data_IF_454454008269
#
_entry.id   IF_454454008269
#
_cell.length_a   1.000
_cell.length_b   1.000
_cell.length_c   1.000
_cell.angle_alpha   90.00
_cell.angle_beta   90.00
_cell.angle_gamma   90.00
#
_symmetry.space_group_name_H-M   'P 1'
#
loop_
_entity.id
_entity.type
_entity.pdbx_description
1 polymer ?
#
# COMPACT_ATOMS: atom_id res chain seq x y z
N UNK A 1 4.50 -22.07 -3.17
CA UNK A 1 5.80 -21.52 -4.30
C UNK A 1 5.10 -20.37 -5.46
N UNK A 2 3.79 -21.32 -6.25
CA UNK A 2 3.84 -19.93 -7.01
C UNK A 2 3.27 -18.59 -6.88
N UNK A 3 2.84 -18.40 -5.16
CA UNK A 3 2.40 -16.85 -5.05
C UNK A 3 3.96 -15.76 -4.96
N UNK A 4 5.11 -16.30 -4.55
CA UNK A 4 6.50 -15.81 -4.61
C UNK A 4 7.04 -15.21 -6.05
N UNK A 5 7.03 -16.31 -7.11
CA UNK A 5 7.79 -15.82 -8.06
C UNK A 5 6.61 -15.05 -9.01
N UNK A 6 5.34 -14.74 -8.94
CA UNK A 6 4.51 -13.39 -9.26
C UNK A 6 4.19 -12.25 -8.80
N UNK A 7 5.08 -12.05 -7.28
CA UNK A 7 4.69 -11.06 -5.96
C UNK A 7 5.10 -9.95 -7.08
N UNK A 8 6.31 -9.46 -7.70
CA UNK A 8 6.64 -8.09 -7.95
C UNK A 8 5.39 -8.01 -9.68
N UNK A 9 4.80 -8.54 -9.80
CA UNK A 9 4.49 -8.46 -11.03
C UNK A 9 2.71 -8.49 -10.83
N UNK A 10 2.33 -8.40 -10.33
CA UNK A 10 0.76 -8.80 -9.69
C UNK A 10 0.85 -7.22 -9.61
N UNK A 11 -0.44 -6.97 -10.82
CA UNK A 11 -1.15 -5.92 -11.41
C UNK A 11 -2.02 -5.47 -9.74
N UNK A 12 -1.77 -4.16 -9.10
CA UNK A 12 -2.55 -3.63 -8.29
C UNK A 12 -4.00 -2.54 -8.70
N UNK A 13 -3.18 -1.59 -9.63
CA UNK A 13 -4.19 -0.77 -10.54
C UNK A 13 -3.44 -1.16 -11.95
N UNK A 14 -4.63 -1.67 -12.32
CA UNK A 14 -4.70 -2.43 -13.52
C UNK A 14 -4.00 -1.22 -14.84
N UNK A 15 -2.95 -1.89 -15.26
CA UNK A 15 -1.88 -0.97 -16.56
C UNK A 15 -1.34 0.58 -15.80
N UNK A 16 -1.14 0.14 -14.22
CA UNK A 16 -0.40 1.83 -13.61
C UNK A 16 0.44 0.99 -12.52
N UNK A 17 -0.01 0.28 -11.75
CA UNK A 17 1.27 -0.18 -11.19
C UNK A 17 1.27 -1.46 -10.40
N UNK A 18 1.94 -2.41 -10.63
CA UNK A 18 2.37 -3.62 -9.91
C UNK A 18 2.73 -3.46 -8.70
N UNK A 19 2.48 -4.91 -7.72
CA UNK A 19 3.05 -5.10 -6.22
C UNK A 19 4.46 -4.16 -6.11
N UNK A 20 5.48 -5.02 -6.68
CA UNK A 20 7.01 -5.06 -6.69
C UNK A 20 7.18 -3.08 -6.65
N UNK A 21 6.65 -2.53 -8.00
CA UNK A 21 7.10 -1.10 -7.65
C UNK A 21 6.16 0.18 -6.82
N UNK A 22 5.06 -0.29 -6.36
CA UNK A 22 4.34 0.13 -4.82
C UNK A 22 4.94 0.04 -3.79
N UNK A 23 5.66 -1.29 -3.69
CA UNK A 23 6.32 -1.48 -2.81
C UNK A 23 7.74 -0.86 -2.63
N UNK A 24 8.44 -0.70 -3.59
CA UNK A 24 9.66 0.43 -3.70
C UNK A 24 9.44 1.41 -3.73
N UNK A 25 8.47 2.09 -4.38
CA UNK A 25 7.96 3.73 -4.15
C UNK A 25 7.98 3.60 -2.80
N UNK A 26 7.37 2.81 -1.98
CA UNK A 26 7.29 2.62 -0.10
C UNK A 26 8.48 2.81 0.69
N UNK A 27 9.41 1.73 0.02
CA UNK A 27 10.80 2.01 0.90
C UNK A 27 11.15 3.09 0.60
N UNK A 28 11.15 4.14 -0.82
CA UNK A 28 12.02 5.73 -1.08
C UNK A 28 10.98 6.50 0.23
N UNK A 29 9.62 6.00 -0.11
CA UNK A 29 8.44 6.83 0.73
C UNK A 29 9.13 7.09 2.41
N UNK A 30 8.90 5.95 2.89
CA UNK A 30 9.46 5.70 4.44
C UNK A 30 11.07 5.78 4.56
N UNK A 31 11.52 5.53 3.71
CA UNK A 31 12.90 6.37 4.12
C UNK A 31 13.36 8.30 4.31
N UNK A 32 12.14 9.04 3.37
CA UNK A 32 12.17 10.50 2.91
C UNK A 32 11.02 11.10 4.60
N UNK A 33 9.89 10.04 4.73
CA UNK A 33 9.15 10.35 5.75
C UNK A 33 10.06 10.63 7.24
N UNK A 34 10.94 9.61 7.25
CA UNK A 34 11.62 9.19 8.30
C UNK A 34 13.14 10.36 8.70
N UNK A 35 13.29 10.86 7.38
CA UNK A 35 14.09 11.77 7.89
C UNK A 35 13.90 13.21 8.27
N UNK A 36 12.68 13.67 8.54
CA UNK A 36 11.82 14.47 8.72
C UNK A 36 11.61 14.59 10.49
N UNK A 37 12.20 13.68 11.33
CA UNK A 37 11.32 13.44 12.11
C UNK A 37 11.88 14.69 13.59
N UNK A 38 12.79 15.86 12.81
CA UNK A 38 13.29 16.66 13.60
C UNK A 38 12.28 17.75 13.44
N UNK A 39 12.17 18.96 14.46
CA UNK A 39 11.68 20.30 14.08
C UNK A 39 12.85 21.15 13.61
N UNK A 40 12.33 21.11 11.91
CA UNK A 40 13.06 21.98 11.35
C UNK A 40 12.10 22.75 10.29
N UNK A 41 12.83 24.05 9.80
CA UNK A 41 12.21 24.56 8.76
C UNK A 41 11.42 23.65 7.35
N UNK A 42 10.15 23.80 7.34
CA UNK A 42 9.65 23.31 5.87
C UNK A 42 10.65 22.80 4.81
N UNK A 43 11.46 23.95 4.02
CA UNK A 43 12.37 23.88 3.06
C UNK A 43 13.61 22.87 3.30
N UNK A 44 14.05 22.70 4.91
CA UNK A 44 15.08 21.47 5.09
C UNK A 44 14.24 20.41 5.34
N UNK A 45 13.47 20.06 5.47
CA UNK A 45 12.41 18.90 5.84
C UNK A 45 12.26 18.72 4.63
N UNK A 46 12.02 18.96 3.13
CA UNK A 46 11.61 18.97 1.67
C UNK A 46 13.09 18.02 1.22
N UNK A 47 14.00 18.97 1.50
CA UNK A 47 15.76 18.51 1.19
C UNK A 47 16.06 17.04 2.03
N UNK A 48 15.71 17.46 3.35
CA UNK A 48 16.24 15.90 3.93
C UNK A 48 15.72 14.82 3.38
N UNK A 49 14.19 14.94 3.36
CA UNK A 49 13.46 13.68 2.03
C UNK A 49 13.94 14.00 1.16
N UNK A 50 14.10 14.74 0.16
CA UNK A 50 14.88 14.41 -1.20
C UNK A 50 15.77 13.57 -0.80
N UNK A 51 17.12 13.88 -0.33
CA UNK A 51 18.52 13.66 -0.14
C UNK A 51 17.90 11.93 0.82
N UNK A 52 17.45 12.06 1.54
CA UNK A 52 17.29 10.49 2.13
C UNK A 52 16.25 9.32 0.58
N UNK A 53 15.83 9.33 0.26
CA UNK A 53 14.99 9.29 -0.92
C UNK A 53 15.90 8.47 -2.12
N UNK A 54 16.89 10.11 -2.23
CA UNK A 54 18.11 9.28 -3.66
C UNK A 54 18.61 8.34 -2.86
N UNK A 55 19.44 8.48 -1.40
CA UNK A 55 20.45 7.68 -0.82
C UNK A 55 19.97 6.05 -0.77
N UNK A 56 18.32 6.56 -0.53
CA UNK A 56 17.94 4.90 -0.45
C UNK A 56 17.30 4.52 -2.04
N UNK A 57 17.14 5.38 -3.07
CA UNK A 57 17.43 4.96 -4.48
C UNK A 57 18.89 4.27 -5.02
N UNK A 58 20.03 5.59 -4.33
CA UNK A 58 21.61 4.75 -4.78
C UNK A 58 21.76 3.56 -4.26
N UNK A 59 21.35 2.98 -3.51
CA UNK A 59 21.67 1.70 -2.18
C UNK A 59 20.58 0.95 -3.20
N UNK A 60 19.64 0.65 -3.74
CA UNK A 60 18.96 -0.05 -4.78
C UNK A 60 19.37 -0.41 -6.08
N UNK A 61 19.77 1.27 -5.92
CA UNK A 61 20.82 0.85 -7.62
C UNK A 61 21.98 0.18 -7.79
N UNK A 62 22.90 0.20 -6.14
CA UNK A 62 23.98 -0.60 -6.58
C UNK A 62 23.73 -2.11 -6.03
N UNK A 63 22.55 -2.38 -5.66
CA UNK A 63 21.91 -3.58 -5.53
C UNK A 63 21.66 -4.64 -6.56
N UNK A 64 21.16 -3.61 -7.31
CA UNK A 64 20.51 -3.93 -8.94
C UNK A 64 22.00 -4.12 -9.84
N UNK A 65 23.30 -3.25 -9.68
CA UNK A 65 24.18 -3.23 -10.23
C UNK A 65 24.94 -4.33 -9.74
N UNK A 66 25.51 -5.32 -8.28
CA UNK A 66 25.84 -5.85 -7.85
C UNK A 66 25.21 -7.04 -8.85
N UNK A 67 24.19 -7.40 -8.17
CA UNK A 67 22.59 -8.68 -8.70
C UNK A 67 23.08 -8.72 -10.42
N UNK A 68 23.30 -8.01 -11.14
CA UNK A 68 23.33 -7.91 -12.49
C UNK A 68 25.01 -8.95 -12.74
N UNK A 69 25.90 -8.45 -12.06
CA UNK A 69 27.52 -9.04 -12.11
C UNK A 69 27.72 -10.37 -11.74
N UNK A 70 26.65 -10.42 -10.20
CA UNK A 70 27.01 -11.71 -9.57
C UNK A 70 25.72 -12.46 -9.83
N UNK A 71 25.82 -14.11 -10.20
CA UNK A 71 24.64 -14.60 -9.89
C UNK A 71 24.33 -15.28 -8.76
N UNK A 72 23.18 -14.10 -8.31
CA UNK A 72 22.81 -14.48 -6.36
C UNK A 72 21.84 -15.52 -6.77
N UNK A 73 21.29 -15.99 -7.87
CA UNK A 73 20.65 -17.05 -7.60
C UNK A 73 21.01 -18.40 -7.38
N UNK A 74 22.11 -18.65 -6.66
CA UNK A 74 22.49 -19.71 -5.87
C UNK A 74 22.58 -19.52 -4.52
N UNK A 75 22.93 -18.56 -4.19
CA UNK A 75 22.37 -17.78 -2.91
C UNK A 75 21.00 -17.60 -2.13
N UNK A 76 20.14 -17.14 -3.00
CA UNK A 76 18.92 -16.94 -3.28
C UNK A 76 18.31 -16.66 -4.30
N UNK A 77 17.13 -17.96 -4.09
CA UNK A 77 16.36 -18.60 -4.64
C UNK A 77 15.65 -17.54 -5.53
N UNK A 78 14.71 -16.52 -4.96
CA UNK A 78 14.19 -15.45 -5.13
C UNK A 78 15.28 -14.16 -6.03
N UNK A 79 15.92 -14.33 -6.62
CA UNK A 79 17.18 -13.50 -7.11
C UNK A 79 16.31 -13.83 -8.46
N UNK A 80 15.84 -13.56 -9.36
CA UNK A 80 15.30 -13.57 -10.69
C UNK A 80 15.55 -12.31 -11.43
N UNK A 81 15.81 -12.58 -12.92
CA UNK A 81 15.90 -11.11 -13.53
C UNK A 81 14.66 -9.76 -13.73
N UNK A 82 13.36 -10.45 -13.39
CA UNK A 82 12.62 -10.31 -13.41
C UNK A 82 12.39 -9.25 -12.38
N UNK A 83 12.68 -9.15 -11.05
CA UNK A 83 13.01 -8.59 -9.50
C UNK A 83 14.16 -7.50 -10.22
N UNK A 84 15.20 -7.83 -10.72
CA UNK A 84 16.40 -6.70 -10.83
C UNK A 84 14.99 -5.51 -11.96
N UNK A 85 14.68 -5.94 -12.84
CA UNK A 85 14.36 -4.87 -13.62
C UNK A 85 12.84 -4.49 -12.84
N UNK A 86 12.31 -4.95 -11.99
CA UNK A 86 10.94 -4.70 -11.26
C UNK A 86 11.97 -3.19 -10.53
N UNK A 87 12.98 -3.77 -9.64
CA UNK A 87 13.71 -2.89 -8.83
C UNK A 87 14.54 -1.16 -9.88
N UNK A 88 14.72 -1.84 -10.69
CA UNK A 88 15.40 -0.87 -12.07
C UNK A 88 14.30 -0.17 -12.62
N UNK A 89 12.75 0.13 -12.61
CA UNK A 89 11.76 1.00 -12.98
C UNK A 89 12.15 0.41 -14.71
N UNK A 90 12.45 -0.68 -15.07
CA UNK A 90 12.71 -0.48 -16.22
C UNK A 90 14.03 0.51 -16.91
N UNK A 91 14.42 1.37 -16.25
CA UNK A 91 15.64 2.30 -16.38
C UNK A 91 16.34 2.66 -15.18
N UNK A 92 17.85 2.01 -14.83
CA UNK A 92 18.16 2.76 -13.32
C UNK A 92 18.44 3.60 -13.56
N UNK A 93 18.62 4.90 -14.46
CA UNK A 93 18.91 6.23 -14.54
C UNK A 93 17.98 6.93 -14.27
N UNK A 94 16.67 6.33 -13.98
CA UNK A 94 15.52 7.37 -13.82
C UNK A 94 15.44 7.16 -11.81
N UNK A 95 15.99 5.58 -11.27
CA UNK A 95 15.77 5.26 -9.67
C UNK A 95 16.17 6.64 -9.16
N UNK A 96 17.61 7.04 -9.32
CA UNK A 96 17.75 7.98 -8.26
C UNK A 96 16.91 9.29 -8.36
N UNK A 97 16.01 9.70 -9.61
CA UNK A 97 15.28 10.93 -9.34
C UNK A 97 13.98 10.41 -9.21
N UNK A 98 13.33 9.27 -9.21
CA UNK A 98 11.82 8.88 -8.68
C UNK A 98 12.10 8.73 -6.94
N UNK A 99 13.17 7.83 -6.35
CA UNK A 99 13.58 8.28 -5.35
C UNK A 99 13.92 9.70 -4.27
N UNK A 100 14.26 10.28 -5.27
CA UNK A 100 14.41 11.90 -4.72
C UNK A 100 13.13 12.72 -4.50
N UNK A 101 12.39 12.70 -5.77
CA UNK A 101 11.12 13.02 -5.85
C UNK A 101 9.93 12.64 -4.91
N UNK A 102 10.06 10.58 -4.78
CA UNK A 102 9.11 10.49 -3.72
C UNK A 102 9.48 10.42 -2.06
N UNK A 103 10.91 11.05 -1.99
CA UNK A 103 11.33 11.48 -0.67
C UNK A 103 11.05 13.09 -0.45
N UNK A 104 10.54 13.54 -1.30
CA UNK A 104 10.30 14.57 -1.08
C UNK A 104 9.04 15.20 -0.93
N UNK A 105 8.32 14.61 -1.94
CA UNK A 105 7.00 14.20 -1.85
C UNK A 105 6.78 13.82 -0.26
N UNK A 106 7.19 12.65 0.41
CA UNK A 106 7.06 11.63 1.93
C UNK A 106 7.46 12.90 2.79
N UNK A 107 8.25 13.97 2.39
CA UNK A 107 8.71 15.10 3.65
C UNK A 107 7.75 15.88 3.33
N UNK A 108 7.15 16.35 2.33
CA UNK A 108 5.65 17.54 2.41
C UNK A 108 4.45 16.65 2.73
N UNK A 109 4.54 15.20 2.50
CA UNK A 109 3.05 14.69 3.34
C UNK A 109 3.62 14.37 4.92
N UNK A 110 4.50 14.77 5.51
CA UNK A 110 4.94 14.39 6.94
C UNK A 110 4.21 16.43 7.07
N UNK A 111 4.45 17.53 6.40
CA UNK A 111 3.54 18.59 7.19
C UNK A 111 2.38 18.83 6.79
N UNK A 112 1.41 17.63 6.40
CA UNK A 112 0.45 17.59 6.82
C UNK A 112 -0.45 17.82 8.10
N UNK A 113 -1.91 18.01 8.44
CA UNK A 113 -2.02 18.04 9.59
C UNK A 113 -1.74 16.51 9.77
N UNK A 114 -2.27 16.07 11.23
CA UNK A 114 -2.53 14.34 11.80
C UNK A 114 -3.28 13.75 11.22
N UNK A 115 -4.75 14.45 11.02
CA UNK A 115 -6.02 13.68 10.54
C UNK A 115 -6.15 13.18 9.34
N UNK A 116 -5.58 14.80 8.58
CA UNK A 116 -5.56 14.49 7.27
C UNK A 116 -4.11 13.01 6.48
N UNK A 117 -3.11 13.46 7.29
CA UNK A 117 -2.27 12.07 6.92
C UNK A 117 -2.63 10.81 7.22
N UNK A 118 -3.30 10.31 8.55
CA UNK A 118 -3.19 9.35 8.73
C UNK A 118 -4.89 8.69 7.87
N UNK A 119 -5.60 9.28 7.64
CA UNK A 119 -6.56 9.52 6.47
C UNK A 119 -6.55 9.12 5.25
N UNK A 120 -5.54 9.71 4.53
CA UNK A 120 -4.71 9.30 3.28
C UNK A 120 -3.68 8.21 3.43
N UNK A 121 -3.07 7.79 4.35
CA UNK A 121 -2.29 6.62 4.82
C UNK A 121 -3.63 5.34 5.05
N UNK A 122 -4.53 5.58 5.17
CA UNK A 122 -5.75 4.74 5.28
C UNK A 122 -6.16 4.51 4.36
N UNK A 123 -6.66 5.47 2.99
CA UNK A 123 -6.99 5.12 1.79
C UNK A 123 -6.30 4.59 0.30
N UNK A 124 -4.77 4.95 0.71
CA UNK A 124 -3.99 4.20 -0.08
C UNK A 124 -3.73 2.56 0.35
N UNK A 125 -3.82 2.38 2.09
CA UNK A 125 -3.65 1.28 2.73
C UNK A 125 -5.30 0.16 2.09
N UNK A 126 -6.07 0.70 2.05
CA UNK A 126 -6.89 0.15 1.91
C UNK A 126 -7.60 -0.35 0.05
N UNK A 127 -6.94 0.73 -0.68
CA UNK A 127 -6.76 0.75 -2.27
C UNK A 127 -5.60 -0.46 -2.34
N UNK A 128 -4.64 -0.63 -2.06
CA UNK A 128 -3.44 -1.64 -1.99
C UNK A 128 -4.43 -2.82 -1.33
N UNK A 129 -4.44 -2.95 -0.50
CA UNK A 129 -5.27 -4.07 -0.07
C UNK A 129 -6.70 -4.82 -0.64
N UNK A 130 -7.60 -3.60 -1.74
CA UNK A 130 -8.47 -4.21 -2.49
C UNK A 130 -7.45 -4.60 -3.76
N UNK A 131 -6.51 -4.37 -4.05
CA UNK A 131 -5.94 -4.73 -5.21
C UNK A 131 -5.20 -5.94 -5.18
N UNK A 132 -4.37 -5.94 -3.66
CA UNK A 132 -3.92 -7.49 -3.73
C UNK A 132 -5.31 -8.29 -3.48
N UNK A 133 -6.23 -8.22 -2.98
CA UNK A 133 -7.84 -9.33 -2.85
C UNK A 133 -8.69 -9.29 -4.22
N UNK A 134 -8.22 -7.99 -5.53
CA UNK A 134 -9.01 -8.01 -6.43
C UNK A 134 -9.74 -8.99 -6.85
N UNK A 135 -8.36 -10.39 -7.27
CA UNK A 135 -9.16 -11.62 -7.90
C UNK A 135 -9.52 -12.57 -7.26
N UNK A 136 -9.46 -12.87 -5.80
CA UNK A 136 -10.71 -13.49 -5.23
C UNK A 136 -11.88 -12.65 -5.00
N UNK A 137 -12.04 -11.12 -4.96
CA UNK A 137 -13.14 -10.71 -4.65
C UNK A 137 -14.17 -11.03 -6.21
N UNK A 138 -13.39 -10.84 -7.17
CA UNK A 138 -13.50 -10.99 -8.74
C UNK A 138 -14.43 -12.34 -8.68
N UNK A 139 -14.32 -13.21 -8.16
CA UNK A 139 -14.39 -14.74 -7.70
C UNK A 139 -15.60 -15.28 -7.09
N UNK A 140 -15.59 -14.07 -6.28
CA UNK A 140 -16.69 -14.07 -4.93
C UNK A 140 -18.00 -13.55 -6.03
N UNK A 141 -17.42 -12.45 -5.93
CA UNK A 141 -18.72 -11.32 -7.36
C UNK A 141 -19.19 -12.25 -8.16
N UNK A 142 -18.42 -12.68 -8.94
CA UNK A 142 -19.01 -13.74 -10.10
C UNK A 142 -19.98 -15.04 -9.72
N UNK A 143 -20.12 -15.37 -8.65
CA UNK A 143 -20.48 -16.98 -8.43
C UNK A 143 -21.70 -16.01 -7.52
N UNK A 144 -21.66 -14.97 -7.06
CA UNK A 144 -23.34 -14.36 -6.54
C UNK A 144 -24.10 -13.72 -8.04
N UNK A 145 -23.69 -13.25 -8.91
CA UNK A 145 -24.03 -12.58 -10.06
C UNK A 145 -23.85 -11.20 -10.17
N UNK A 146 -23.02 -10.49 -8.87
CA UNK A 146 -22.53 -9.46 -8.62
C UNK A 146 -21.90 -8.27 -9.25
N UNK A 147 -20.75 -9.45 -9.80
CA UNK A 147 -20.16 -9.15 -10.52
C UNK A 147 -19.69 -7.75 -12.01
N UNK A 148 -20.97 -8.11 -12.57
CA UNK A 148 -21.37 -6.77 -13.44
C UNK A 148 -21.34 -5.75 -12.85
N UNK A 149 -21.73 -5.05 -11.86
CA UNK A 149 -21.94 -3.95 -11.59
C UNK A 149 -20.55 -3.37 -10.88
N UNK A 150 -19.72 -3.94 -10.85
CA UNK A 150 -18.39 -3.63 -10.11
C UNK A 150 -16.98 -3.86 -11.30
N UNK A 151 -17.54 -4.55 -12.35
CA UNK A 151 -16.79 -4.55 -13.20
C UNK A 151 -16.43 -3.41 -14.15
N UNK A 152 -15.21 -2.85 -14.63
CA UNK A 152 -15.06 -1.76 -15.35
C UNK A 152 -14.90 -0.61 -14.40
N UNK A 153 -15.67 -0.59 -13.61
CA UNK A 153 -15.21 0.89 -12.85
C UNK A 153 -14.74 0.90 -11.48
N UNK A 154 -14.95 -0.08 -10.83
CA UNK A 154 -14.16 -0.61 -9.25
C UNK A 154 -13.20 -2.10 -9.77
N UNK A 155 -13.57 -2.65 -10.21
CA UNK A 155 -12.93 -4.43 -10.14
C UNK A 155 -12.40 -4.51 -11.80
N UNK A 156 -10.94 -4.39 -12.18
CA UNK A 156 -10.22 -4.60 -13.69
C UNK A 156 -10.49 -6.65 -13.95
N UNK A 157 -10.34 -6.50 -14.78
CA UNK A 157 -9.95 -8.27 -14.84
C UNK A 157 -8.60 -8.80 -14.24
N UNK A 158 -7.43 -7.87 -14.06
CA UNK A 158 -6.29 -8.22 -13.22
C UNK A 158 -6.20 -6.81 -12.48
N UNK A 159 -6.62 -6.83 -10.89
CA UNK A 159 -6.54 -5.50 -10.10
C UNK A 159 -7.76 -4.77 -10.26
N UNK A 160 -7.21 -3.18 -9.27
CA UNK A 160 -8.33 -2.39 -9.89
C UNK A 160 -8.31 -1.68 -10.59
N UNK A 161 -9.50 -0.86 -11.42
CA UNK A 161 -9.11 0.34 -12.03
C UNK A 161 -9.15 1.21 -11.77
N UNK A 162 -8.14 2.31 -12.54
CA UNK A 162 -7.63 3.38 -12.24
C UNK A 162 -9.11 4.34 -11.60
N UNK A 163 -10.52 4.26 -11.87
CA UNK A 163 -11.48 4.82 -11.05
C UNK A 163 -11.48 4.38 -9.90
N UNK A 164 -11.52 2.81 -9.65
CA UNK A 164 -11.50 2.20 -8.30
C UNK A 164 -10.67 2.57 -7.39
N UNK A 165 -9.34 3.24 -7.99
CA UNK A 165 -8.00 3.38 -7.18
C UNK A 165 -8.92 4.31 -6.23
N UNK A 166 -9.06 5.33 -7.60
CA UNK A 166 -9.33 7.41 -6.33
C UNK A 166 -10.74 7.42 -5.97
N UNK A 167 -11.43 6.11 -6.39
CA UNK A 167 -12.82 5.96 -5.51
C UNK A 167 -12.50 5.78 -4.00
N UNK A 168 -11.94 4.75 -3.76
CA UNK A 168 -11.37 3.57 -3.15
C UNK A 168 -10.54 4.43 -2.09
N UNK A 169 -9.44 5.25 -2.66
CA UNK A 169 -8.62 6.42 -1.65
C UNK A 169 -9.33 7.49 -1.21
N UNK A 170 -10.67 7.93 -2.18
CA UNK A 170 -11.20 9.12 -1.79
C UNK A 170 -12.38 8.51 -0.59
N UNK A 171 -12.73 7.88 -0.66
CA UNK A 171 -14.07 7.36 0.11
C UNK A 171 -13.16 6.77 1.58
N UNK A 172 -12.66 5.98 1.24
CA UNK A 172 -12.29 5.59 2.48
C UNK A 172 -11.09 6.86 3.29
N UNK A 173 -10.55 7.74 2.62
CA UNK A 173 -9.90 8.40 2.96
C UNK A 173 -11.07 9.50 3.92
N UNK A 174 -12.02 10.19 3.37
CA UNK A 174 -12.70 11.08 3.58
C UNK A 174 -13.71 10.28 5.13
N UNK A 175 -13.94 8.71 4.88
CA UNK A 175 -14.53 8.51 5.82
C UNK A 175 -13.38 8.54 6.96
N UNK A 176 -12.33 8.24 6.74
CA UNK A 176 -11.59 8.27 8.47
C UNK A 176 -10.87 9.32 8.79
N UNK A 177 -11.30 10.57 7.66
CA UNK A 177 -11.09 11.92 8.38
C UNK A 177 -12.39 12.61 10.03
N UNK A 178 -13.47 11.96 8.89
CA UNK A 178 -14.80 12.43 8.97
C UNK A 178 -14.85 11.47 10.89
N UNK A 179 -14.30 10.23 10.88
CA UNK A 179 -14.64 9.61 12.39
C UNK A 179 -13.32 10.12 13.47
N UNK A 180 -12.20 10.48 12.49
CA UNK A 180 -10.95 11.12 13.33
C UNK A 180 -11.31 12.19 13.89
N UNK A 181 -12.20 13.35 13.08
CA UNK A 181 -12.94 14.54 13.71
C UNK A 181 -13.59 14.53 15.00
N UNK A 182 -14.93 12.77 14.41
CA UNK A 182 -15.78 12.94 15.37
C UNK A 182 -15.26 12.54 17.26
N UNK A 183 -14.15 11.87 16.61
CA UNK A 183 -13.19 11.27 17.60
C UNK A 183 -12.46 12.02 18.69
N UNK A 184 -12.32 13.07 18.18
CA UNK A 184 -11.85 14.29 18.39
C UNK A 184 -12.35 15.37 19.35
N UNK A 185 -13.60 15.58 18.48
CA UNK A 185 -14.97 15.99 19.31
C UNK A 185 -15.23 15.55 20.68
N UNK A 186 -15.14 14.42 20.37
CA UNK A 186 -15.98 13.76 21.73
C UNK A 186 -14.57 13.42 22.76
N UNK A 187 -13.77 13.41 22.34
CA UNK A 187 -12.68 13.45 23.56
C UNK A 187 -12.41 14.81 23.92
N UNK A 188 -12.22 16.08 23.35
CA UNK A 188 -12.57 17.43 23.83
C UNK A 188 -14.08 17.18 24.50
N UNK A 189 -14.88 16.72 24.47
CA UNK A 189 -16.12 16.79 25.52
C UNK A 189 -16.33 15.36 26.06
N UNK A 190 -15.58 14.39 25.94
CA UNK A 190 -15.87 13.11 26.65
C UNK A 190 -14.20 13.24 28.01
N UNK A 191 -14.34 14.21 29.04
CA UNK A 191 -14.10 13.77 30.18
C UNK A 191 -15.59 13.06 30.86
N UNK A 192 -16.07 12.75 29.74
CA UNK A 192 -17.81 12.19 30.31
C UNK A 192 -17.89 10.71 29.32
N UNK A 193 -17.47 9.33 30.21
CA UNK A 193 -18.49 8.08 30.18
C UNK A 193 -17.78 7.22 29.56
N UNK A 194 -17.78 5.64 30.39
CA UNK A 194 -16.76 4.71 29.64
C UNK A 194 -17.49 3.81 28.57
N UNK A 195 -18.85 4.43 27.48
CA UNK A 195 -19.59 3.88 27.00
C UNK A 195 -18.29 3.24 25.40
N UNK A 196 -17.64 4.50 24.59
CA UNK A 196 -17.03 4.59 23.99
C UNK A 196 -16.17 3.36 24.01
N UNK A 197 -15.38 2.78 24.70
CA UNK A 197 -14.52 1.79 24.95
C UNK A 197 -14.94 0.37 24.54
N UNK A 198 -16.54 0.21 24.91
CA UNK A 198 -16.86 -0.99 24.43
C UNK A 198 -17.66 -1.17 23.16
N UNK A 199 -17.87 -0.01 22.41
CA UNK A 199 -17.88 0.02 20.98
C UNK A 199 -16.85 -0.20 20.07
N UNK A 200 -15.51 0.44 20.81
CA UNK A 200 -14.32 -0.44 20.37
C UNK A 200 -13.67 -1.79 20.34
N UNK A 201 -14.03 -2.13 21.54
CA UNK A 201 -13.70 -3.53 21.65
C UNK A 201 -14.88 -4.38 20.84
N UNK A 202 -16.00 -4.03 21.10
CA UNK A 202 -16.79 -5.03 19.42
C UNK A 202 -16.86 -4.85 18.37
N UNK A 203 -16.35 -3.84 17.53
CA UNK A 203 -15.70 -3.58 15.73
C UNK A 203 -14.27 -4.49 16.32
N UNK A 204 -13.14 -4.27 17.13
CA UNK A 204 -12.33 -5.28 16.95
C UNK A 204 -12.66 -6.36 17.42
N UNK A 205 -13.33 -7.24 18.09
CA UNK A 205 -14.34 -8.55 18.45
C UNK A 205 -15.07 -8.67 16.55
N UNK A 206 -15.62 -7.98 16.17
CA UNK A 206 -16.25 -8.48 14.68
C UNK A 206 -15.41 -8.48 13.39
N UNK A 207 -13.76 -7.66 13.57
CA UNK A 207 -13.18 -7.97 12.82
C UNK A 207 -12.08 -8.87 12.47
N UNK A 208 -12.19 -9.50 14.07
CA UNK A 208 -11.52 -10.71 14.33
C UNK A 208 -12.25 -11.92 13.91
N UNK A 209 -13.45 -12.26 14.22
CA UNK A 209 -14.89 -13.08 14.10
C UNK A 209 -15.10 -12.86 12.84
N UNK A 210 -14.37 -11.96 11.58
CA UNK A 210 -14.54 -11.81 10.63
C UNK A 210 -13.21 -12.78 9.95
N UNK A 211 -12.27 -12.38 10.43
CA UNK A 211 -11.05 -12.99 9.83
C UNK A 211 -10.98 -14.52 10.22
N UNK A 212 -11.36 -14.76 11.17
CA UNK A 212 -11.37 -16.19 11.58
C UNK A 212 -12.21 -17.09 10.66
N UNK A 213 -13.70 -16.57 10.41
CA UNK A 213 -14.62 -16.84 9.80
C UNK A 213 -14.54 -16.69 8.21
N UNK A 214 -13.98 -15.87 7.27
CA UNK A 214 -12.62 -15.55 6.38
C UNK A 214 -12.46 -16.93 5.37
N UNK A 215 -11.58 -17.29 6.78
CA UNK A 215 -10.45 -18.99 6.16
C UNK A 215 -11.65 -20.13 5.99
N UNK A 216 -12.83 -19.60 6.85
CA UNK A 216 -13.38 -21.21 6.75
C UNK A 216 -14.32 -21.30 5.23
N UNK A 217 -14.94 -19.92 5.28
CA UNK A 217 -15.59 -20.31 3.82
C UNK A 217 -14.72 -19.73 2.44
N UNK A 218 -13.58 -19.82 2.68
CA UNK A 218 -12.41 -19.97 2.00
C UNK A 218 -11.68 -21.06 1.41
N UNK A 219 -11.71 -21.96 2.74
CA UNK A 219 -11.33 -23.63 2.68
C UNK A 219 -12.53 -24.50 1.98
N UNK A 220 -13.78 -24.13 1.76
CA UNK A 220 -14.73 -24.86 1.10
C UNK A 220 -14.12 -25.15 -0.12
N UNK A 221 -12.80 -24.24 -0.90
CA UNK A 221 -12.50 -24.16 -2.11
C UNK A 221 -11.34 -25.12 -2.26
N UNK A 222 -10.16 -25.40 -1.38
CA UNK A 222 -8.78 -25.75 -1.38
C UNK A 222 -9.32 -27.14 -1.41
N UNK A 223 -10.46 -28.18 -1.16
CA UNK A 223 -10.62 -29.84 -1.10
C UNK A 223 -10.64 -29.57 -2.81
N UNK A 224 -11.35 -29.71 -4.08
CA UNK A 224 -11.82 -30.18 -4.95
C UNK A 224 -10.01 -29.74 -6.57
N UNK A 225 -9.22 -29.09 -5.75
CA UNK A 225 -8.27 -28.75 -6.19
C UNK A 225 -6.48 -29.75 -6.35
N UNK A 226 -6.55 -31.15 -5.61
CA UNK A 226 -5.87 -31.83 -5.11
C UNK A 226 -6.48 -33.30 -6.12
#
# INVERSE_FOLDING_TARGET
VGMIGRFSERPIIQNVAGLGYILLIAVFFIAGYHAVKRPAPALQQVIGGLLAGLIAALVVALLVLIGGQINLRDMFINASPELYETLSFGNLALLPLIGASTGAVAAAFSLLPTNLRGALFAGIGAMTLLGMLSDQLLLILNNNGIASYFKGWLLAPKGVSTSGAIITVTVVAVLNFLLRMRKERQRNQAARGPASAWLQRSIWLLIVLVMIYLPQFLGAYHSEVL
#
